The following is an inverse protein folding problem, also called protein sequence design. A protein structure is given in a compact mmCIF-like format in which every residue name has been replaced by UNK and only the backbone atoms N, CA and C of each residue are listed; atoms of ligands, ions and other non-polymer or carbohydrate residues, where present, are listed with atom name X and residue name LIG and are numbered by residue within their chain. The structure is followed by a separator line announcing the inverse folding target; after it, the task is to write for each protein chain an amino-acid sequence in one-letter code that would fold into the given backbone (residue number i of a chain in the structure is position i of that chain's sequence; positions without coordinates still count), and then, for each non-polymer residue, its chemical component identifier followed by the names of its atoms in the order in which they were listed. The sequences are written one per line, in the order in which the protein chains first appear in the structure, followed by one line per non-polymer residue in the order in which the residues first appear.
data_IF_779581665850
#
_entry.id   IF_779581665850
#
_cell.length_a   1.000
_cell.length_b   1.000
_cell.length_c   1.000
_cell.angle_alpha   90.00
_cell.angle_beta   90.00
_cell.angle_gamma   90.00
#
_symmetry.space_group_name_H-M   'P 1'
#
loop_
_entity.id
_entity.type
_entity.pdbx_description
1 polymer ?
#
# COMPACT_ATOMS: atom_id res chain seq x y z
N UNK A 1 -10.75 46.29 42.05
CA UNK A 1 -11.59 45.84 40.67
C UNK A 1 -10.42 46.11 39.44
N UNK A 2 -9.95 47.05 39.43
CA UNK A 2 -9.03 47.49 38.13
C UNK A 2 -7.62 46.45 38.39
N UNK A 3 -7.26 46.32 38.78
CA UNK A 3 -6.08 45.29 38.76
C UNK A 3 -6.25 43.97 38.60
N UNK A 4 -6.91 43.23 38.76
CA UNK A 4 -7.44 41.84 38.14
C UNK A 4 -7.40 41.89 36.81
N UNK A 5 -8.41 43.05 36.00
CA UNK A 5 -8.21 42.94 34.87
C UNK A 5 -7.15 43.20 33.92
N UNK A 6 -6.75 44.18 34.48
CA UNK A 6 -4.76 44.37 33.79
C UNK A 6 -4.05 43.02 33.32
N UNK A 7 -3.87 42.35 34.83
CA UNK A 7 -3.36 41.00 34.66
C UNK A 7 -3.97 39.89 34.06
N UNK A 8 -4.98 40.09 34.06
CA UNK A 8 -5.74 39.23 32.74
C UNK A 8 -5.91 39.52 31.13
N UNK A 9 -5.38 40.84 30.43
CA UNK A 9 -5.31 41.50 29.75
C UNK A 9 -3.70 41.18 29.19
N UNK A 10 -2.58 41.11 30.10
CA UNK A 10 -1.25 40.98 30.33
C UNK A 10 -1.04 39.61 30.00
N UNK A 11 -1.51 38.76 30.44
CA UNK A 11 -1.24 37.21 31.11
C UNK A 11 -1.74 36.28 29.38
N UNK A 12 -3.01 37.05 28.81
CA UNK A 12 -3.50 36.16 27.76
C UNK A 12 -2.19 36.36 26.64
N UNK A 13 -1.82 37.54 25.90
CA UNK A 13 -0.54 37.24 24.50
C UNK A 13 0.60 36.37 25.34
N UNK A 14 0.73 36.60 26.42
CA UNK A 14 2.15 35.79 27.25
C UNK A 14 2.42 34.51 26.85
N UNK A 15 0.65 33.83 27.04
CA UNK A 15 0.88 32.57 27.36
C UNK A 15 0.12 32.36 25.71
N UNK A 16 -0.45 32.68 24.61
CA UNK A 16 -1.33 32.92 23.52
C UNK A 16 0.27 32.87 22.39
N UNK A 17 0.99 33.97 22.34
CA UNK A 17 1.83 33.85 21.79
C UNK A 17 2.72 32.80 21.34
N UNK A 18 3.23 32.00 22.70
CA UNK A 18 4.00 30.61 22.36
C UNK A 18 3.30 29.52 22.33
N UNK A 19 2.19 29.00 22.46
CA UNK A 19 1.25 28.24 22.15
C UNK A 19 0.59 28.38 20.68
N UNK A 20 0.87 29.41 19.99
CA UNK A 20 0.57 29.71 18.65
C UNK A 20 1.78 29.19 17.81
N UNK A 21 3.47 29.94 18.35
CA UNK A 21 4.48 29.43 17.79
C UNK A 21 4.78 28.23 17.55
N UNK A 22 4.56 27.59 18.71
CA UNK A 22 4.57 26.04 19.14
C UNK A 22 3.60 25.10 18.08
N UNK A 23 2.41 25.72 18.12
CA UNK A 23 1.55 24.88 16.73
C UNK A 23 1.94 24.99 14.98
N UNK A 24 2.33 26.24 15.16
CA UNK A 24 3.20 26.80 13.66
C UNK A 24 4.33 25.32 13.32
N UNK A 25 5.43 25.71 14.14
CA UNK A 25 6.65 24.44 14.59
C UNK A 25 5.76 23.37 13.96
N UNK A 26 4.42 22.46 14.72
CA UNK A 26 4.32 21.35 14.80
C UNK A 26 3.54 21.16 13.10
N UNK A 27 2.84 22.31 12.92
CA UNK A 27 2.06 22.24 11.69
C UNK A 27 3.10 21.96 10.37
N UNK A 28 4.35 22.62 10.38
CA UNK A 28 5.40 23.23 9.87
C UNK A 28 6.24 22.11 9.32
N UNK A 29 6.59 21.21 11.05
CA UNK A 29 7.25 19.82 11.12
C UNK A 29 5.78 18.63 10.43
N UNK A 30 4.80 18.52 10.57
CA UNK A 30 3.99 17.54 9.69
C UNK A 30 4.04 17.95 8.51
N UNK A 31 3.75 19.12 8.31
CA UNK A 31 3.75 19.45 6.71
C UNK A 31 5.20 18.62 5.92
N UNK A 32 6.44 19.49 6.47
CA UNK A 32 7.63 18.58 6.39
C UNK A 32 7.89 17.38 6.03
N UNK A 33 7.10 16.92 7.15
CA UNK A 33 6.81 15.18 6.89
C UNK A 33 6.61 14.28 5.79
N UNK A 34 4.69 15.27 5.31
CA UNK A 34 4.09 14.85 4.94
C UNK A 34 4.06 15.23 3.33
N UNK A 35 5.27 16.38 3.41
CA UNK A 35 5.50 16.75 1.96
C UNK A 35 7.19 15.47 1.57
N UNK A 36 7.61 14.85 2.98
CA UNK A 36 8.82 13.61 2.08
C UNK A 36 7.78 12.93 1.28
N UNK A 37 8.48 12.65 0.05
CA UNK A 37 7.71 11.45 -1.04
C UNK A 37 9.08 10.78 -1.31
N UNK A 38 8.68 9.87 -1.33
CA UNK A 38 9.69 8.96 -2.50
C UNK A 38 9.20 8.49 -3.74
N UNK A 39 9.49 9.15 -4.47
CA UNK A 39 9.03 9.16 -6.06
C UNK A 39 9.41 7.94 -6.93
N UNK A 40 8.67 7.89 -7.69
CA UNK A 40 9.46 6.45 -8.83
C UNK A 40 10.45 6.88 -9.61
N UNK A 41 11.18 5.61 -9.53
CA UNK A 41 12.66 5.66 -10.34
C UNK A 41 12.48 5.93 -11.35
N UNK A 42 13.01 6.23 -12.56
CA UNK A 42 12.95 5.69 -13.97
C UNK A 42 12.80 5.04 -14.24
N UNK A 43 13.51 4.02 -13.97
CA UNK A 43 12.79 2.58 -14.38
C UNK A 43 11.90 2.07 -14.12
N UNK A 44 10.65 2.11 -13.32
CA UNK A 44 9.29 2.47 -12.82
C UNK A 44 8.62 3.32 -14.39
N UNK A 45 8.87 4.26 -14.74
CA UNK A 45 8.42 4.99 -15.45
C UNK A 45 8.06 4.66 -16.78
N UNK A 46 9.34 3.56 -17.33
CA UNK A 46 9.63 2.86 -18.64
C UNK A 46 7.91 1.99 -18.57
N UNK A 47 7.47 1.23 -17.21
CA UNK A 47 6.42 0.61 -17.51
C UNK A 47 5.14 0.97 -17.51
N UNK A 48 4.84 2.68 -17.75
CA UNK A 48 3.69 3.42 -18.32
C UNK A 48 3.54 3.42 -19.51
N UNK A 49 4.68 3.11 -20.15
CA UNK A 49 3.87 2.54 -21.70
C UNK A 49 2.96 1.25 -22.01
N UNK A 50 1.64 1.02 -23.08
CA UNK A 50 1.86 0.21 -23.16
C UNK A 50 2.69 -0.81 -24.78
N UNK A 51 2.49 -2.27 -24.50
CA UNK A 51 3.15 -2.95 -25.41
C UNK A 51 1.86 -3.85 -26.06
N UNK A 52 2.35 -4.56 -26.63
CA UNK A 52 1.84 -5.69 -27.44
C UNK A 52 0.86 -6.83 -26.50
N UNK A 53 1.40 -6.97 -25.19
CA UNK A 53 1.03 -7.60 -24.42
C UNK A 53 -0.01 -6.86 -23.32
N UNK A 54 0.41 -5.87 -22.90
CA UNK A 54 -0.05 -4.92 -21.85
C UNK A 54 -0.89 -3.56 -22.27
N UNK A 55 -1.72 -3.30 -21.67
CA UNK A 55 -2.60 -1.88 -22.16
C UNK A 55 -2.19 -1.37 -20.87
N UNK A 56 -1.76 0.02 -20.73
CA UNK A 56 -1.45 0.90 -19.30
C UNK A 56 -2.55 2.25 -19.57
N UNK A 57 -2.94 2.68 -19.02
CA UNK A 57 -4.20 3.98 -19.00
C UNK A 57 -4.46 4.10 -17.36
N UNK A 58 -4.04 5.34 -17.68
CA UNK A 58 -4.28 6.46 -16.37
C UNK A 58 -5.74 7.41 -16.41
N UNK A 59 -6.44 6.77 -15.38
CA UNK A 59 -7.93 7.13 -15.59
C UNK A 59 -8.13 8.02 -13.51
N UNK A 60 -8.36 9.13 -13.27
CA UNK A 60 -8.46 9.89 -12.56
C UNK A 60 -7.05 9.72 -11.88
N UNK A 61 -6.99 9.19 -10.39
CA UNK A 61 -6.77 8.69 -9.33
C UNK A 61 -6.11 7.30 -9.53
N UNK A 62 -5.71 6.56 -10.75
CA UNK A 62 -5.60 5.15 -10.94
C UNK A 62 -4.83 4.98 -12.13
N UNK A 63 -3.96 4.14 -11.80
CA UNK A 63 -3.44 3.90 -13.30
C UNK A 63 -3.67 1.85 -13.04
N UNK A 64 -4.10 1.89 -14.51
CA UNK A 64 -4.60 0.82 -14.93
C UNK A 64 -3.93 -0.22 -15.29
N UNK A 65 -3.38 -1.54 -15.86
CA UNK A 65 -2.67 -2.26 -16.14
C UNK A 65 -3.40 -3.71 -16.45
N UNK A 66 -3.70 -3.68 -17.48
CA UNK A 66 -4.88 -4.52 -18.45
C UNK A 66 -4.14 -5.08 -19.53
N UNK A 67 -4.17 -6.99 -19.26
CA UNK A 67 -3.59 -7.69 -20.60
C UNK A 67 -4.22 -7.23 -21.74
N UNK A 68 -3.69 -7.27 -22.86
CA UNK A 68 -4.46 -7.54 -24.23
C UNK A 68 -5.19 -8.43 -24.55
N UNK A 69 -4.70 -9.61 -23.79
CA UNK A 69 -5.77 -10.69 -24.14
C UNK A 69 -5.66 -11.20 -22.77
N UNK A 70 -7.06 -11.03 -22.18
CA UNK A 70 -7.06 -11.10 -20.89
C UNK A 70 -8.54 -12.60 -20.92
N UNK A 71 -8.10 -12.99 -19.69
CA UNK A 71 -9.47 -13.87 -19.66
C UNK A 71 -10.04 -13.01 -18.19
N UNK A 72 -11.13 -13.03 -18.45
CA UNK A 72 -12.39 -11.87 -17.32
C UNK A 72 -12.46 -12.82 -16.29
N UNK A 73 -12.44 -14.17 -16.27
CA UNK A 73 -12.40 -15.51 -15.39
C UNK A 73 -11.18 -14.81 -14.41
N UNK A 74 -9.90 -14.46 -14.32
CA UNK A 74 -8.75 -14.15 -13.74
C UNK A 74 -9.43 -13.26 -12.78
N UNK A 75 -8.59 -12.68 -11.69
CA UNK A 75 -9.37 -11.85 -10.83
C UNK A 75 -8.48 -10.68 -11.66
N UNK A 76 -8.67 -9.23 -10.75
CA UNK A 76 -7.99 -8.55 -11.13
C UNK A 76 -7.60 -8.04 -9.50
N UNK A 77 -6.48 -7.29 -9.31
CA UNK A 77 -5.67 -6.71 -8.23
C UNK A 77 -6.37 -5.62 -8.02
N UNK A 78 -6.38 -4.72 -7.12
CA UNK A 78 -6.44 -3.49 -6.70
C UNK A 78 -5.05 -2.93 -5.52
N UNK A 79 -4.26 -2.38 -6.05
CA UNK A 79 -3.00 -2.00 -5.39
C UNK A 79 -3.24 -0.43 -4.46
N UNK A 80 -2.90 -0.55 -2.93
CA UNK A 80 -2.22 0.36 -2.31
C UNK A 80 -1.00 0.31 -1.86
N UNK A 81 -0.40 1.71 -2.94
CA UNK A 81 1.22 1.88 -2.35
C UNK A 81 1.20 2.24 -0.42
N UNK A 82 2.91 1.83 -0.24
CA UNK A 82 3.36 2.31 1.21
C UNK A 82 2.96 3.60 1.33
N UNK A 83 3.27 4.04 2.40
CA UNK A 83 3.19 5.72 3.26
C UNK A 83 4.23 6.16 2.21
N UNK A 84 3.82 7.68 1.95
CA UNK A 84 4.62 8.35 1.19
C UNK A 84 5.47 7.87 -0.20
N UNK A 85 5.02 7.28 -0.83
CA UNK A 85 5.52 6.34 -1.59
C UNK A 85 4.65 6.55 -3.06
N UNK A 86 5.17 7.66 -4.30
CA UNK A 86 4.28 7.29 -5.18
C UNK A 86 3.76 6.28 -6.05
N UNK A 87 2.61 6.13 -6.11
CA UNK A 87 1.95 4.61 -6.83
C UNK A 87 2.46 4.51 -8.14
N UNK A 88 3.43 5.24 -8.61
CA UNK A 88 3.87 4.27 -10.44
C UNK A 88 5.20 3.90 -9.61
N UNK A 89 5.45 4.06 -8.37
CA UNK A 89 6.76 3.13 -8.01
C UNK A 89 6.54 1.22 -8.64
N UNK A 90 5.05 1.50 -8.37
CA UNK A 90 4.71 -0.10 -8.62
C UNK A 90 4.41 -0.38 -9.85
N UNK A 91 4.73 -0.07 -11.00
CA UNK A 91 4.33 -0.25 -12.07
C UNK A 91 4.72 -1.01 -12.74
N UNK A 92 6.30 -1.64 -12.43
CA UNK A 92 7.12 -2.75 -12.57
C UNK A 92 5.78 -4.10 -12.60
N UNK A 93 5.78 -4.04 -10.94
CA UNK A 93 5.37 -5.05 -10.30
C UNK A 93 3.54 -5.02 -10.79
N UNK A 94 2.91 -4.02 -10.92
CA UNK A 94 1.33 -4.29 -11.99
C UNK A 94 1.59 -4.77 -13.75
N UNK A 95 2.75 -4.12 -14.20
CA UNK A 95 2.64 -4.39 -15.62
C UNK A 95 3.10 -6.00 -15.55
N UNK A 96 4.37 -6.61 -14.65
CA UNK A 96 4.68 -8.04 -15.16
C UNK A 96 3.18 -8.85 -14.36
N UNK A 97 2.67 -8.48 -13.46
CA UNK A 97 1.35 -8.85 -13.18
C UNK A 97 0.15 -8.80 -14.34
N UNK A 98 -0.21 -8.42 -15.39
CA UNK A 98 -1.00 -7.74 -16.13
C UNK A 98 -0.54 -8.56 -17.40
N UNK A 99 0.99 -8.85 -17.29
CA UNK A 99 1.65 -9.75 -18.21
C UNK A 99 1.59 -11.13 -18.55
N UNK A 100 1.22 -11.36 -17.21
CA UNK A 100 0.67 -12.91 -17.17
C UNK A 100 -0.69 -13.04 -17.09
N UNK A 101 -1.53 -12.10 -17.36
CA UNK A 101 -2.69 -12.09 -17.42
C UNK A 101 -3.79 -11.58 -16.45
N UNK A 102 -3.28 -10.80 -15.24
CA UNK A 102 -3.90 -10.37 -13.96
C UNK A 102 -3.89 -9.22 -14.25
N UNK A 103 -5.56 -8.22 -14.17
CA UNK A 103 -5.37 -7.09 -14.84
C UNK A 103 -5.04 -6.29 -13.20
N UNK A 104 -4.21 -5.10 -12.81
CA UNK A 104 -3.61 -4.57 -12.00
C UNK A 104 -4.33 -3.05 -11.75
N UNK A 105 -4.91 -2.62 -10.90
CA UNK A 105 -5.39 -1.28 -10.50
C UNK A 105 -4.03 -0.74 -9.26
N UNK A 106 -3.44 0.45 -9.32
CA UNK A 106 -2.78 0.90 -8.76
C UNK A 106 -3.73 2.57 -8.34
N UNK A 107 -3.88 2.51 -7.13
CA UNK A 107 -4.33 3.54 -6.50
C UNK A 107 -3.31 4.59 -5.98
N UNK A 108 -3.67 5.95 -6.67
CA UNK A 108 -3.22 7.39 -5.94
C UNK A 108 -3.60 7.51 -4.73
N UNK A 109 -3.18 7.37 -3.69
CA UNK A 109 -3.33 8.18 -2.89
C UNK A 109 -3.51 9.69 -2.41
N UNK A 110 -4.45 9.99 -1.56
CA UNK A 110 -4.19 11.84 -1.10
C UNK A 110 -2.99 11.93 -0.45
N UNK A 111 -1.98 12.60 -0.71
CA UNK A 111 -1.28 12.83 0.34
C UNK A 111 -0.03 11.75 0.11
N UNK A 112 -0.23 10.80 -0.97
CA UNK A 112 0.68 9.19 -0.48
C UNK A 112 0.07 9.02 0.95
N UNK A 113 -0.74 8.77 1.31
CA UNK A 113 -1.13 8.18 2.18
C UNK A 113 -2.63 7.29 2.55
N UNK A 114 -2.18 6.26 2.27
CA UNK A 114 -3.69 5.23 2.36
C UNK A 114 -4.39 5.02 3.60
N UNK A 115 -3.87 5.72 4.43
CA UNK A 115 -5.01 6.02 5.64
C UNK A 115 -6.12 6.84 5.48
N UNK A 116 -5.55 7.91 4.33
CA UNK A 116 -6.76 8.90 3.60
C UNK A 116 -7.65 8.29 2.64
N UNK A 117 -7.09 7.65 1.99
CA UNK A 117 -7.90 6.71 0.74
C UNK A 117 -8.37 5.70 1.00
N UNK A 118 -8.28 5.17 1.86
CA UNK A 118 -8.39 3.46 2.47
C UNK A 118 -9.54 3.02 1.84
N UNK A 119 -10.55 3.67 1.55
CA UNK A 119 -11.50 3.06 0.57
C UNK A 119 -12.16 3.11 -0.91
N UNK A 120 -11.28 3.58 -1.56
CA UNK A 120 -10.70 4.07 -2.79
C UNK A 120 -11.17 2.75 -3.75
N UNK A 121 -11.10 1.40 -3.12
CA UNK A 121 -10.89 -0.33 -3.72
C UNK A 121 -12.28 0.06 -4.14
N UNK A 122 -13.00 0.31 -3.31
CA UNK A 122 -14.74 0.24 -3.86
C UNK A 122 -14.96 1.11 -5.34
N UNK A 123 -14.17 2.37 -5.51
CA UNK A 123 -14.41 3.34 -7.20
C UNK A 123 -13.45 2.47 -7.85
N UNK A 124 -12.50 1.90 -7.44
CA UNK A 124 -11.16 1.66 -8.40
C UNK A 124 -11.66 0.16 -9.14
N UNK A 125 -12.40 -0.62 -8.57
CA UNK A 125 -13.32 -1.87 -9.19
C UNK A 125 -14.44 -1.48 -10.52
N UNK A 126 -14.63 -0.54 -10.21
CA UNK A 126 -15.68 -0.03 -10.81
C UNK A 126 -15.33 0.55 -12.26
N UNK A 127 -13.73 0.92 -12.66
CA UNK A 127 -12.84 1.43 -13.53
C UNK A 127 -13.10 -0.39 -14.77
N UNK A 128 -13.37 -1.13 -13.83
CA UNK A 128 -13.21 -2.72 -15.28
C UNK A 128 -14.55 -3.71 -14.20
N UNK A 129 -15.97 -3.15 -15.12
CA UNK A 129 -16.96 -3.50 -14.48
C UNK A 129 -17.10 -4.80 -14.68
N UNK A 130 -16.38 -5.65 -16.05
CA UNK A 130 -16.46 -7.12 -16.05
C UNK A 130 -15.68 -7.87 -15.24
N UNK A 131 -15.12 -7.49 -14.34
CA UNK A 131 -14.00 -8.53 -13.49
C UNK A 131 -14.87 -8.46 -12.42
N UNK A 132 -15.68 -9.65 -12.12
CA UNK A 132 -16.27 -10.13 -10.72
C UNK A 132 -15.59 -10.70 -9.68
N UNK A 133 -13.98 -10.76 -9.74
CA UNK A 133 -13.52 -11.60 -8.41
C UNK A 133 -12.27 -10.33 -8.31
N UNK A 134 -12.12 -10.12 -7.17
CA UNK A 134 -10.83 -8.83 -6.83
C UNK A 134 -10.37 -9.56 -6.01
N UNK A 135 -8.87 -9.37 -5.74
CA UNK A 135 -7.64 -9.61 -4.74
C UNK A 135 -7.32 -7.70 -4.60
N UNK A 136 -7.14 -7.42 -2.95
CA UNK A 136 -6.65 -6.42 -2.80
C UNK A 136 -5.65 -6.62 -2.36
N UNK A 137 -4.41 -5.97 -2.57
CA UNK A 137 -2.89 -5.72 -2.09
C UNK A 137 -2.54 -4.43 -1.68
N UNK A 138 -1.56 -4.21 -0.92
CA UNK A 138 -0.84 -3.63 -0.63
C UNK A 138 0.52 -3.81 0.15
N UNK A 139 1.41 -2.75 -0.61
CA UNK A 139 2.62 -2.61 0.57
C UNK A 139 2.54 -1.72 1.61
N UNK A 140 3.34 -2.10 2.99
CA UNK A 140 3.73 -1.61 4.59
C UNK A 140 2.18 -0.63 4.69
N UNK A 141 1.80 0.30 5.04
CA UNK A 141 0.48 0.95 4.99
C UNK A 141 -0.64 0.79 4.22
N UNK A 142 0.01 0.21 3.04
CA UNK A 142 -1.09 0.05 2.09
C UNK A 142 -1.96 -1.04 2.05
N UNK A 143 -0.89 -2.23 2.56
CA UNK A 143 -1.66 -3.44 3.30
C UNK A 143 -2.14 -2.99 4.40
N UNK A 144 -2.02 -2.62 5.09
CA UNK A 144 -2.82 -2.26 6.57
C UNK A 144 -4.03 -1.46 6.49
N UNK A 145 -4.25 -1.16 5.31
CA UNK A 145 -5.78 -0.15 4.80
C UNK A 145 -6.37 -0.83 3.78
N UNK A 146 -5.76 -1.94 2.97
CA UNK A 146 -6.43 -3.09 2.15
C UNK A 146 -6.90 -3.54 3.86
N UNK A 147 -6.37 -4.62 4.78
CA UNK A 147 -7.19 -5.08 5.57
C UNK A 147 -8.05 -4.60 5.88
N UNK A 148 -7.95 -3.40 6.42
CA UNK A 148 -8.93 -2.36 7.41
C UNK A 148 -10.48 -1.80 6.22
N UNK A 149 -10.18 -1.60 4.93
CA UNK A 149 -11.38 -1.86 3.46
C UNK A 149 -11.96 -2.86 4.24
N UNK A 150 -11.45 -4.20 3.92
CA UNK A 150 -11.78 -5.81 3.80
C UNK A 150 -12.61 -6.26 5.32
N UNK A 151 -12.16 -5.45 6.48
CA UNK A 151 -12.77 -5.55 7.70
C UNK A 151 -14.06 -4.72 8.20
N UNK A 152 -13.56 -3.54 7.58
CA UNK A 152 -14.72 -2.38 8.02
C UNK A 152 -15.96 -2.52 7.12
N UNK A 153 -15.83 -2.70 5.50
CA UNK A 153 -16.61 -2.83 4.52
C UNK A 153 -17.04 -4.16 4.11
N UNK A 154 -16.89 -5.17 4.27
CA UNK A 154 -17.25 -6.51 4.14
C UNK A 154 -17.30 -6.63 3.32
N UNK A 155 -16.98 -6.34 1.41
CA UNK A 155 -17.32 -6.17 0.33
C UNK A 155 -17.27 -7.90 0.04
N UNK A 156 -18.21 -8.47 -0.28
CA UNK A 156 -18.24 -9.84 -1.03
C UNK A 156 -17.77 -10.06 -2.37
N UNK A 157 -17.22 -8.79 -2.95
CA UNK A 157 -16.83 -9.02 -4.20
C UNK A 157 -15.06 -8.94 -4.17
N UNK A 158 -14.74 -9.04 -3.09
CA UNK A 158 -13.40 -9.03 -2.55
C UNK A 158 -13.56 -10.71 -2.25
N UNK A 159 -12.40 -11.29 -3.20
CA UNK A 159 -12.02 -13.08 -2.82
C UNK A 159 -10.42 -13.17 -2.09
N UNK A 160 -9.84 -12.14 -1.81
CA UNK A 160 -8.60 -12.00 -1.64
C UNK A 160 -7.70 -11.18 -1.01
N UNK A 161 -6.55 -11.22 -0.23
CA UNK A 161 -6.09 -10.15 0.24
C UNK A 161 -4.29 -10.84 0.40
N UNK A 162 -3.65 -9.24 -0.25
CA UNK A 162 -2.25 -9.97 -0.78
C UNK A 162 -1.16 -8.86 0.04
N UNK A 163 -0.29 -9.12 1.43
CA UNK A 163 0.24 -8.63 2.12
C UNK A 163 1.94 -8.54 1.69
N UNK A 164 2.12 -7.34 1.31
CA UNK A 164 3.67 -7.10 1.35
C UNK A 164 4.27 -5.99 2.26
N UNK A 165 5.20 -6.92 2.87
CA UNK A 165 5.75 -6.28 4.49
C UNK A 165 4.84 -5.34 5.09
N UNK A 166 3.50 -6.35 5.48
CA UNK A 166 2.68 -5.38 5.86
C UNK A 166 2.01 -6.41 6.99
N UNK A 167 0.93 -5.56 8.03
CA UNK A 167 -0.01 -6.40 8.90
C UNK A 167 -0.91 -5.77 9.02
N UNK A 168 -2.19 -6.70 9.58
CA UNK A 168 -3.83 -5.50 9.95
C UNK A 168 -3.14 -5.17 11.44
N UNK A 169 -3.98 -3.88 11.81
CA UNK A 169 -4.20 -3.40 13.15
C UNK A 169 -4.98 -4.44 13.63
N UNK A 170 -5.04 -4.27 15.04
CA UNK A 170 -5.64 -5.28 15.89
C UNK A 170 -7.48 -5.13 15.74
N UNK A 171 -7.54 -4.21 15.58
CA UNK A 171 -9.06 -3.82 15.28
C UNK A 171 -9.61 -4.04 14.14
N UNK A 172 -8.86 -4.16 13.21
CA UNK A 172 -9.07 -4.65 11.76
C UNK A 172 -8.64 -6.31 11.38
N UNK A 173 -9.23 -7.09 12.60
CA UNK A 173 -8.53 -8.63 12.28
C UNK A 173 -9.61 -9.12 11.07
N UNK A 174 -9.06 -10.03 10.14
CA UNK A 174 -9.78 -11.26 9.39
C UNK A 174 -9.71 -12.55 9.72
N UNK A 175 -9.46 -12.78 10.93
CA UNK A 175 -9.66 -14.04 11.34
C UNK A 175 -11.19 -14.68 10.96
N UNK A 176 -11.50 -14.57 11.01
CA UNK A 176 -12.99 -14.62 10.93
C UNK A 176 -13.63 -15.03 9.75
N UNK A 177 -12.99 -14.36 8.43
CA UNK A 177 -12.98 -14.21 7.49
C UNK A 177 -12.62 -15.21 6.16
N UNK A 178 -13.65 -15.92 5.08
CA UNK A 178 -13.57 -16.72 4.60
C UNK A 178 -12.62 -16.06 3.51
N UNK A 179 -11.37 -15.58 3.32
CA UNK A 179 -10.85 -14.64 2.12
C UNK A 179 -9.23 -15.76 2.08
N UNK A 180 -8.98 -15.48 1.11
CA UNK A 180 -8.09 -16.33 0.20
C UNK A 180 -6.69 -15.34 1.13
N UNK A 181 -5.81 -15.42 1.65
CA UNK A 181 -4.72 -14.67 2.01
C UNK A 181 -3.35 -15.23 1.76
N UNK A 182 -2.52 -13.93 0.83
CA UNK A 182 -0.89 -14.09 1.08
C UNK A 182 -0.24 -13.30 1.27
N UNK A 183 0.85 -13.33 2.63
CA UNK A 183 1.52 -12.43 3.55
C UNK A 183 3.37 -12.37 2.62
N UNK A 184 4.16 -11.76 1.80
CA UNK A 184 5.29 -11.84 1.79
C UNK A 184 6.10 -10.52 2.19
N UNK A 185 7.20 -11.01 2.99
CA UNK A 185 7.86 -10.20 3.07
C UNK A 185 9.32 -10.93 3.08
N UNK A 186 10.28 -9.41 3.29
CA UNK A 186 12.00 -9.44 3.17
C UNK A 186 12.52 -10.00 4.93
N UNK A 187 13.58 -11.16 4.19
CA UNK A 187 14.20 -11.28 5.81
C UNK A 187 15.00 -9.93 6.28
N UNK A 188 15.39 -9.04 5.56
CA UNK A 188 16.24 -7.82 5.64
C UNK A 188 15.92 -6.69 5.84
N UNK A 189 14.24 -7.05 6.07
CA UNK A 189 13.38 -5.60 6.42
C UNK A 189 13.22 -5.05 7.83
N UNK A 190 14.16 -3.98 7.31
CA UNK A 190 14.20 -3.62 9.19
C UNK A 190 12.92 -1.99 9.71
N UNK A 191 12.11 -2.21 8.87
CA UNK A 191 11.39 -0.89 8.69
C UNK A 191 9.75 -1.75 9.31
N UNK A 192 9.97 -2.93 8.74
CA UNK A 192 8.49 -3.99 9.57
C UNK A 192 8.80 -4.48 10.65
N UNK A 193 7.81 -4.40 11.71
CA UNK A 193 8.39 -5.35 12.53
C UNK A 193 8.49 -6.63 12.76
N UNK A 194 9.67 -7.65 12.59
CA UNK A 194 8.94 -8.97 11.61
C UNK A 194 8.72 -9.59 12.89
N UNK A 195 9.23 -9.44 14.11
CA UNK A 195 8.29 -10.25 15.36
C UNK A 195 6.71 -9.96 15.32
N UNK A 196 6.06 -8.90 15.50
CA UNK A 196 4.91 -8.42 15.26
C UNK A 196 4.01 -8.80 14.09
N UNK A 197 4.65 -8.41 12.91
CA UNK A 197 4.37 -9.16 11.91
C UNK A 197 4.17 -11.53 12.00
N UNK A 198 4.98 -11.73 13.05
CA UNK A 198 4.76 -12.88 12.91
C UNK A 198 3.30 -13.43 14.16
N UNK A 199 3.19 -11.90 15.09
CA UNK A 199 2.41 -12.07 15.76
C UNK A 199 0.74 -11.94 15.35
N UNK A 200 0.77 -11.22 14.46
CA UNK A 200 -0.33 -10.87 13.67
C UNK A 200 -0.84 -11.80 12.81
N UNK A 201 -0.14 -12.87 12.64
CA UNK A 201 -0.73 -14.17 12.24
C UNK A 201 -1.63 -14.67 12.73
N UNK A 202 -2.04 -14.45 14.42
CA UNK A 202 -3.29 -14.96 14.82
C UNK A 202 -4.67 -14.05 14.49
N UNK A 203 -4.45 -13.19 13.85
CA UNK A 203 -5.65 -12.19 13.76
C UNK A 203 -5.82 -12.52 12.03
N UNK A 204 -5.48 -13.29 11.20
CA UNK A 204 -5.35 -13.35 10.56
C UNK A 204 -6.12 -14.75 9.56
N UNK A 205 -6.50 -15.11 9.21
CA UNK A 205 -7.64 -16.35 8.41
C UNK A 205 -6.48 -17.69 8.60
N UNK A 206 -6.67 -18.68 8.98
CA UNK A 206 -6.04 -19.99 9.11
C UNK A 206 -5.82 -20.17 7.81
N UNK A 207 -5.97 -20.30 6.98
CA UNK A 207 -5.70 -20.61 5.65
C UNK A 207 -4.31 -19.67 5.13
N UNK A 208 -4.16 -18.81 5.47
CA UNK A 208 -3.20 -17.65 5.15
C UNK A 208 -2.26 -18.44 5.10
N UNK A 209 -1.66 -18.08 4.01
CA UNK A 209 0.27 -18.66 3.22
C UNK A 209 0.81 -17.35 3.57
N UNK A 210 2.16 -18.22 4.46
CA UNK A 210 3.08 -16.73 4.75
C UNK A 210 4.44 -17.41 3.69
N UNK A 211 5.12 -16.51 2.82
CA UNK A 211 6.41 -16.36 2.25
C UNK A 211 7.20 -15.70 2.38
N UNK A 212 8.48 -15.92 3.01
CA UNK A 212 9.86 -15.38 3.12
C UNK A 212 10.73 -14.72 2.28
N UNK A 213 10.40 -13.60 1.36
CA UNK A 213 11.82 -13.35 0.45
C UNK A 213 13.27 -13.72 0.85
N UNK A 214 14.14 -14.48 0.62
CA UNK A 214 15.49 -14.30 0.86
C UNK A 214 16.17 -13.10 0.69
N UNK A 215 16.80 -12.38 1.63
CA UNK A 215 17.75 -11.52 1.00
C UNK A 215 16.67 -9.84 0.77
N UNK A 216 15.44 -10.03 0.67
CA UNK A 216 14.72 -8.75 0.31
C UNK A 216 14.59 -8.29 1.60
N UNK A 217 14.49 -7.05 1.23
CA UNK A 217 14.45 -5.90 1.99
C UNK A 217 12.89 -5.14 2.64
N UNK A 218 12.32 -3.93 2.56
CA UNK A 218 11.34 -3.35 2.93
C UNK A 218 10.75 -2.69 1.61
N UNK A 219 11.90 -1.55 1.21
CA UNK A 219 11.97 -0.56 -0.09
C UNK A 219 11.90 -1.57 -1.42
N UNK A 220 12.34 -2.82 -1.64
CA UNK A 220 12.25 -3.54 -2.83
C UNK A 220 11.43 -4.39 -3.18
N UNK A 221 9.95 -3.80 -2.44
CA UNK A 221 8.73 -4.44 -3.37
C UNK A 221 8.30 -3.26 -4.36
N UNK A 222 8.98 -1.89 -4.57
CA UNK A 222 9.03 -1.02 -5.63
C UNK A 222 10.27 -0.85 -6.17
N UNK A 223 10.10 0.48 -6.95
CA UNK A 223 11.37 1.46 -7.93
C UNK A 223 10.80 2.79 -7.22
N UNK A 224 11.61 2.68 -6.01
CA UNK A 224 11.62 4.28 -5.05
C UNK A 224 12.93 3.91 -4.65
N UNK A 225 13.64 3.53 -4.81
CA UNK A 225 14.90 3.84 -3.99
C UNK A 225 15.18 2.75 -2.57
N UNK A 226 16.23 3.27 -2.03
CA UNK A 226 16.33 3.27 -0.73
C UNK A 226 15.51 3.96 0.56
N UNK A 227 14.49 3.46 1.42
CA UNK A 227 14.14 3.94 2.23
C UNK A 227 15.04 4.11 3.73
N UNK A 228 14.95 5.17 4.54
CA UNK A 228 15.79 5.52 5.53
C UNK A 228 15.09 4.73 6.72
N UNK A 229 16.43 3.96 7.17
CA UNK A 229 16.29 3.26 8.61
C UNK A 229 15.74 1.58 7.92
N UNK A 230 15.60 1.51 6.58
CA UNK A 230 15.60 -0.05 6.05
C UNK A 230 17.04 -0.44 5.77
N UNK A 231 16.95 -2.39 5.99
CA UNK A 231 17.80 -3.10 6.17
C UNK A 231 18.76 -3.19 4.90
N UNK A 232 19.51 -2.93 4.63
CA UNK A 232 20.61 -3.34 3.17
C UNK A 232 19.84 -4.74 2.86
N UNK A 233 19.46 -4.77 1.46
CA UNK A 233 19.14 -6.15 0.55
C UNK A 233 20.27 -6.97 0.31
N UNK A 234 19.73 -7.76 0.05
CA UNK A 234 21.33 -9.18 -0.44
C UNK A 234 20.64 -9.87 -1.99
N UNK A 235 19.74 -8.86 -2.41
CA UNK A 235 18.99 -9.37 -4.06
C UNK A 235 18.63 -7.54 -4.42
N UNK A 236 18.97 -7.41 -5.56
CA UNK A 236 18.37 -6.42 -5.83
C UNK A 236 16.56 -6.19 -6.34
N UNK A 237 16.20 -4.58 -6.28
CA UNK A 237 15.49 -4.68 -6.47
C UNK A 237 14.31 -5.29 -7.70
N UNK A 238 14.33 -5.11 -8.70
CA UNK A 238 14.41 -6.18 -9.74
C UNK A 238 14.29 -8.03 -9.40
N UNK A 239 14.95 -7.73 -8.99
CA UNK A 239 15.19 -9.88 -8.43
C UNK A 239 13.67 -10.06 -7.51
N UNK A 240 13.99 -8.93 -6.29
CA UNK A 240 13.04 -8.87 -5.22
C UNK A 240 11.58 -8.85 -6.17
N UNK A 241 11.30 -7.93 -7.04
CA UNK A 241 9.71 -7.61 -7.69
C UNK A 241 9.86 -8.60 -8.34
N UNK A 242 10.77 -9.80 -9.17
CA UNK A 242 10.48 -10.80 -10.18
C UNK A 242 9.96 -12.17 -9.25
N UNK A 243 10.27 -12.30 -7.68
CA UNK A 243 10.26 -13.32 -7.04
C UNK A 243 8.48 -12.90 -6.11
N UNK A 244 8.49 -11.71 -6.18
CA UNK A 244 6.94 -11.47 -5.50
C UNK A 244 5.99 -11.57 -7.01
N UNK A 245 6.26 -11.25 -8.23
CA UNK A 245 4.95 -11.66 -9.06
C UNK A 245 4.76 -12.84 -9.06
N UNK A 246 5.98 -14.24 -9.20
CA UNK A 246 6.24 -15.30 -9.04
C UNK A 246 4.99 -16.02 -8.12
N UNK A 247 5.22 -15.43 -7.09
CA UNK A 247 4.72 -15.92 -5.72
C UNK A 247 2.69 -15.70 -5.65
N UNK A 248 2.71 -14.57 -6.24
CA UNK A 248 1.12 -13.73 -6.67
C UNK A 248 0.57 -14.98 -7.39
N UNK A 249 1.52 -14.82 -8.75
CA UNK A 249 0.58 -15.80 -9.91
C UNK A 249 0.84 -17.33 -9.22
N UNK A 250 1.46 -17.80 -8.39
CA UNK A 250 1.30 -18.71 -8.43
C UNK A 250 0.32 -19.81 -7.05
N UNK A 251 0.03 -18.45 -6.28
CA UNK A 251 -1.18 -18.13 -5.17
C UNK A 251 -2.37 -18.09 -5.97
N UNK A 252 -2.51 -17.17 -6.83
CA UNK A 252 -3.68 -16.79 -7.69
C UNK A 252 -4.23 -17.98 -8.89
N UNK A 253 -3.11 -18.62 -9.07
CA UNK A 253 -3.57 -20.02 -10.37
C UNK A 253 -3.82 -21.13 -9.81
N UNK A 254 -3.61 -20.96 -8.18
CA UNK A 254 -4.12 -22.53 -7.52
C UNK A 254 -5.60 -22.47 -7.12
N UNK A 255 -6.33 -20.78 -6.69
CA UNK A 255 -7.42 -20.51 -7.19
C UNK A 255 -8.70 -20.07 -7.61
N UNK A 256 -8.27 -20.51 -9.27
CA UNK A 256 -8.85 -20.23 -10.27
C UNK A 256 -9.98 -21.21 -10.53
#
# INVERSE_FOLDING_TARGET
MKVKSIIKKIFKPIIIIPVLIFLIVIAGAVLSWALQSYNAEEIALEFLESTETVNVRAEGDYLLFEPTQGDNNKPGLIFYPGAQVDHKAYSRLAYQLADKGYSSILVDMPFELAILGWKRAGDARELLPDKNNWYLSGHSLGGAMASRFISRENPNWVKGLILLAAYPANSDSLKDYELDLLSLYGNRDEIVDLDLLKERRSILPASAIFKEIAGANHSGFADYGNQEGDGEAQITTEEQIDLTVEYIVDFLSQRL
#
